data_IF_162749625464
#
_entry.id   IF_162749625464
#
_cell.length_a   1.000
_cell.length_b   1.000
_cell.length_c   1.000
_cell.angle_alpha   90.00
_cell.angle_beta   90.00
_cell.angle_gamma   90.00
#
_symmetry.space_group_name_H-M   'P 1'
#
loop_
_entity.id
_entity.type
_entity.pdbx_description
1 polymer ?
#
# COMPACT_ATOMS: atom_id res chain seq x y z
N UNK A 1 -12.80 12.05 -6.16
CA UNK A 1 -13.93 11.25 -6.19
C UNK A 1 -13.37 9.90 -5.90
N UNK A 2 -14.24 8.95 -5.10
CA UNK A 2 -13.70 7.26 -5.12
C UNK A 2 -13.86 6.83 -5.93
N UNK A 3 -13.90 5.94 -6.78
CA UNK A 3 -13.48 4.58 -7.37
C UNK A 3 -13.31 3.71 -6.88
N UNK A 4 -13.72 2.14 -7.22
CA UNK A 4 -13.69 0.72 -6.82
C UNK A 4 -12.35 0.69 -7.67
N UNK A 5 -11.53 0.27 -6.93
CA UNK A 5 -9.97 -0.61 -7.41
C UNK A 5 -9.63 -2.13 -6.82
N UNK A 6 -8.64 -2.56 -7.38
CA UNK A 6 -8.16 -3.67 -6.87
C UNK A 6 -7.49 -3.84 -5.30
N UNK A 7 -7.65 -4.20 -4.63
CA UNK A 7 -6.93 -4.21 -2.74
C UNK A 7 -5.76 -4.39 -3.06
N UNK A 8 -4.99 -5.62 -4.10
CA UNK A 8 -4.02 -5.74 -4.01
C UNK A 8 -3.96 -7.43 -3.11
N UNK A 9 -5.18 -7.81 -2.92
CA UNK A 9 -5.48 -8.93 -2.30
C UNK A 9 -6.02 -9.74 -3.34
N UNK A 10 -6.59 -9.38 -4.56
CA UNK A 10 -7.28 -10.54 -5.13
C UNK A 10 -8.67 -9.78 -4.71
N UNK A 11 -9.21 -8.49 -4.32
CA UNK A 11 -10.41 -8.19 -3.70
C UNK A 11 -10.28 -6.86 -4.49
N UNK A 12 -11.69 -5.81 -4.18
CA UNK A 12 -11.92 -4.70 -4.38
C UNK A 12 -11.91 -3.69 -3.42
N UNK A 13 -12.17 -2.59 -3.24
CA UNK A 13 -11.87 -1.23 -2.31
C UNK A 13 -12.25 0.01 -3.15
N UNK A 14 -12.43 1.24 -2.19
CA UNK A 14 -12.58 2.33 -2.62
C UNK A 14 -11.42 3.24 -2.71
N UNK A 15 -10.85 3.50 -3.50
CA UNK A 15 -9.64 4.40 -3.19
C UNK A 15 -9.97 5.86 -4.26
N UNK A 16 -8.66 6.80 -4.09
CA UNK A 16 -9.06 7.83 -5.10
C UNK A 16 -8.99 7.84 -6.36
N UNK A 17 -9.53 8.32 -7.04
CA UNK A 17 -9.20 8.54 -8.89
C UNK A 17 -8.19 9.01 -9.07
N UNK A 18 -7.27 10.17 -8.67
CA UNK A 18 -6.13 9.91 -8.46
C UNK A 18 -5.07 9.01 -7.93
N UNK A 19 -4.29 8.68 -8.79
CA UNK A 19 -2.56 7.39 -8.32
C UNK A 19 -1.42 7.96 -7.82
N UNK A 20 -1.95 9.00 -7.49
CA UNK A 20 -0.31 9.80 -6.81
C UNK A 20 -0.48 9.06 -5.34
N UNK A 21 0.58 8.88 -4.65
CA UNK A 21 0.94 7.84 -2.83
C UNK A 21 2.04 8.42 -2.92
N UNK A 22 2.06 8.16 -1.09
CA UNK A 22 3.54 8.31 -0.48
C UNK A 22 3.60 6.91 -0.14
N UNK A 23 4.68 6.49 -0.13
CA UNK A 23 5.26 5.08 0.65
C UNK A 23 5.34 5.33 2.26
N UNK A 24 4.67 4.86 2.46
CA UNK A 24 4.81 5.23 4.03
C UNK A 24 5.95 4.06 4.81
N UNK A 25 5.42 3.28 4.68
CA UNK A 25 6.33 1.83 5.32
C UNK A 25 6.14 0.43 4.52
N UNK A 26 6.98 -0.49 4.93
CA UNK A 26 6.75 -2.02 4.44
C UNK A 26 7.37 -2.62 6.07
N UNK A 27 6.35 -4.03 5.63
CA UNK A 27 6.49 -4.65 7.29
C UNK A 27 6.90 -6.47 6.71
N UNK A 28 7.72 -7.15 7.22
CA UNK A 28 7.46 -8.26 7.17
C UNK A 28 6.14 -9.41 8.07
N UNK A 29 5.61 -9.99 7.32
CA UNK A 29 4.82 -10.96 8.65
C UNK A 29 4.51 -12.21 7.82
N UNK A 30 4.76 -13.24 8.08
CA UNK A 30 4.67 -14.58 8.14
C UNK A 30 5.40 -14.78 6.54
N UNK A 31 6.60 -14.37 6.86
CA UNK A 31 7.53 -14.74 5.61
C UNK A 31 6.99 -13.73 4.30
N UNK A 32 5.82 -12.48 4.42
CA UNK A 32 5.87 -11.77 3.40
C UNK A 32 6.03 -10.88 3.87
N UNK A 33 6.37 -9.82 2.76
CA UNK A 33 6.33 -8.55 2.98
C UNK A 33 5.44 -7.86 2.56
N UNK A 34 4.96 -7.05 3.51
CA UNK A 34 3.81 -6.03 2.73
C UNK A 34 4.33 -4.25 2.82
N UNK A 35 3.24 -3.67 1.97
CA UNK A 35 3.73 -2.65 1.81
C UNK A 35 2.27 -1.15 2.02
N UNK A 36 2.49 -0.74 3.02
CA UNK A 36 1.61 0.65 3.21
C UNK A 36 1.89 1.98 2.56
N UNK A 37 0.84 2.40 1.26
CA UNK A 37 0.91 3.75 0.86
C UNK A 37 -0.35 4.34 1.63
N UNK A 38 -0.25 6.41 1.39
CA UNK A 38 -1.78 6.88 1.87
C UNK A 38 -1.45 7.21 0.47
N UNK A 39 -2.81 7.88 0.04
CA UNK A 39 -3.05 8.91 -0.69
C UNK A 39 -2.93 10.21 -0.71
N UNK A 40 -2.09 11.16 -1.14
CA UNK A 40 -1.92 12.29 -0.81
C UNK A 40 -3.46 13.48 -0.88
N UNK A 41 -4.41 12.98 -1.44
CA UNK A 41 -5.58 13.85 -1.80
C UNK A 41 -6.66 13.45 -0.11
N UNK A 42 -6.55 12.18 0.26
CA UNK A 42 -7.13 11.94 1.90
C UNK A 42 -6.32 11.00 2.54
N UNK A 43 -6.09 12.03 3.27
CA UNK A 43 -4.65 11.99 4.65
C UNK A 43 -5.15 10.59 5.86
N UNK A 44 -5.93 9.86 5.57
CA UNK A 44 -6.87 8.89 6.31
C UNK A 44 -6.80 7.51 5.48
N UNK A 45 -6.66 7.75 4.00
CA UNK A 45 -6.87 6.77 3.18
C UNK A 45 -5.53 5.99 3.21
N UNK A 46 -5.51 4.83 3.66
CA UNK A 46 -4.01 3.74 3.66
C UNK A 46 -4.66 2.54 2.64
N UNK A 47 -3.50 2.42 2.20
CA UNK A 47 -3.77 0.75 0.99
C UNK A 47 -2.48 0.04 1.50
N UNK A 48 -3.14 -1.20 2.13
CA UNK A 48 -2.08 -2.33 2.26
C UNK A 48 -2.46 -2.97 1.54
N UNK A 49 -1.17 -3.58 0.75
CA UNK A 49 -1.08 -5.01 0.04
C UNK A 49 0.09 -5.44 0.25
N UNK A 50 0.22 -6.87 -0.40
CA UNK A 50 1.29 -8.03 -0.07
C UNK A 50 2.35 -7.47 -1.44
N UNK A 51 3.50 -7.57 -1.51
CA UNK A 51 4.56 -7.88 -2.42
C UNK A 51 3.90 -8.24 -3.43
N UNK A 52 3.71 -9.31 -3.93
CA UNK A 52 3.71 -10.08 -4.87
C UNK A 52 1.85 -9.29 -5.65
N UNK A 53 0.93 -9.15 -4.46
CA UNK A 53 -0.19 -8.20 -4.96
C UNK A 53 0.02 -6.98 -6.18
N UNK A 54 1.19 -6.34 -5.80
CA UNK A 54 1.42 -5.30 -6.55
C UNK A 54 0.95 -5.83 -7.92
N UNK A 55 1.17 -6.98 -8.83
CA UNK A 55 0.78 -7.27 -10.09
C UNK A 55 -0.92 -7.29 -10.18
N UNK A 56 -1.51 -7.28 -9.06
CA UNK A 56 -3.32 -7.26 -9.19
C UNK A 56 -3.52 -5.85 -8.85
N UNK A 57 -2.48 -4.78 -9.05
CA UNK A 57 -2.67 -2.97 -8.94
C UNK A 57 -3.10 -2.83 -10.49
N UNK A 58 -4.01 -1.77 -10.21
CA UNK A 58 -3.61 -0.95 -11.34
C UNK A 58 -2.61 -0.45 -12.62
N UNK A 59 -2.46 -0.43 -13.43
CA UNK A 59 -1.52 -0.33 -13.86
C UNK A 59 -0.14 1.27 -13.72
N UNK A 60 -1.45 1.87 -13.71
CA UNK A 60 -0.43 3.54 -13.27
C UNK A 60 0.15 3.09 -12.04
N UNK A 61 -0.21 2.64 -10.72
CA UNK A 61 -0.35 2.26 -9.83
C UNK A 61 1.30 1.48 -9.29
N UNK A 62 1.00 0.58 -10.28
CA UNK A 62 2.19 -0.40 -10.51
C UNK A 62 3.43 0.35 -10.96
N UNK A 63 3.22 1.06 -12.32
CA UNK A 63 4.30 2.10 -12.63
C UNK A 63 5.21 2.92 -11.76
N UNK A 64 4.43 3.60 -10.74
CA UNK A 64 4.55 4.46 -9.79
C UNK A 64 5.53 4.07 -8.74
N UNK A 65 5.02 2.50 -8.51
CA UNK A 65 5.58 1.59 -7.37
C UNK A 65 7.15 1.04 -7.98
N UNK A 66 7.44 0.88 -9.57
CA UNK A 66 8.42 0.22 -10.10
C UNK A 66 9.64 0.69 -8.94
N UNK A 67 10.10 2.02 -9.18
CA UNK A 67 11.52 2.32 -8.97
C UNK A 67 11.76 1.76 -7.07
N UNK A 68 10.27 1.79 -5.99
CA UNK A 68 10.75 1.51 -4.66
C UNK A 68 10.82 0.12 -4.98
N UNK A 69 10.63 -1.10 -5.86
CA UNK A 69 10.32 -1.95 -5.23
C UNK A 69 12.09 -3.10 -4.70
N UNK A 70 13.01 -2.45 -5.64
CA UNK A 70 14.04 -3.10 -5.09
C UNK A 70 14.94 -2.50 -3.88
N UNK A 71 14.60 -1.28 -3.24
CA UNK A 71 14.54 -1.27 -2.29
C UNK A 71 13.23 -1.85 -0.99
N UNK A 72 11.99 -1.50 -1.44
CA UNK A 72 11.37 -2.52 -0.76
C UNK A 72 11.68 -4.28 -0.65
N UNK A 73 12.23 -4.59 -1.61
CA UNK A 73 12.72 -6.21 -1.19
C UNK A 73 13.53 -5.80 -0.27
N UNK A 74 14.99 -5.20 -0.18
CA UNK A 74 15.76 -4.42 0.68
C UNK A 74 15.65 -4.82 2.20
N UNK A 75 14.34 -3.99 2.70
CA UNK A 75 13.70 -3.92 3.52
C UNK A 75 14.22 -2.45 3.85
N UNK A 76 14.42 -1.65 3.01
CA UNK A 76 14.76 0.04 4.20
C UNK A 76 13.60 0.61 3.95
N UNK A 77 12.69 0.26 3.84
CA UNK A 77 11.26 1.01 4.66
C UNK A 77 10.64 -0.27 5.55
N UNK A 78 11.49 -0.66 6.25
CA UNK A 78 10.68 -1.54 7.12
C UNK A 78 10.23 -0.82 8.65
N UNK A 79 8.92 -0.61 9.62
CA UNK A 79 9.13 -0.08 9.99
C UNK A 79 7.67 -0.75 10.33
N UNK A 80 7.83 -2.22 11.27
CA UNK A 80 6.95 -2.52 11.94
C UNK A 80 6.10 -1.68 13.10
N UNK A 81 6.72 -1.12 13.80
CA UNK A 81 6.10 -0.43 14.46
C UNK A 81 5.05 1.09 14.09
N UNK A 82 5.23 1.91 12.95
CA UNK A 82 4.62 2.51 12.48
C UNK A 82 3.34 1.42 11.38
N UNK A 83 3.95 0.15 11.00
CA UNK A 83 2.65 -0.08 10.08
C UNK A 83 1.77 -0.47 11.63
N UNK A 84 1.90 -0.98 12.72
CA UNK A 84 0.90 -1.49 13.90
C UNK A 84 0.47 -0.45 13.82
N UNK A 85 0.28 0.93 13.94
CA UNK A 85 0.09 2.13 14.49
C UNK A 85 -1.02 2.57 13.40
N UNK A 86 -0.51 1.96 11.89
CA UNK A 86 -1.63 2.71 10.72
C UNK A 86 -3.01 1.16 10.84
N UNK A 87 -2.06 -0.15 11.08
CA UNK A 87 -2.89 -0.84 11.37
C UNK A 87 -4.63 -0.95 12.06
N UNK A 88 -3.93 -0.53 13.31
CA UNK A 88 -4.79 0.02 14.23
C UNK A 88 -5.85 1.55 13.75
N UNK A 89 -5.30 2.51 13.36
CA UNK A 89 -6.49 3.07 12.41
C UNK A 89 -7.43 2.79 11.13
N UNK A 90 -6.74 1.44 10.63
CA UNK A 90 -7.34 1.05 9.32
C UNK A 90 -8.60 0.37 10.13
N UNK A 91 -8.40 -0.12 11.11
CA UNK A 91 -9.51 -1.09 12.17
C UNK A 91 -10.87 -0.86 12.54
N UNK A 92 -9.92 0.80 13.26
CA UNK A 92 -11.03 1.62 13.52
C UNK A 92 -12.24 2.35 12.54
N UNK A 93 -12.11 2.18 11.30
CA UNK A 93 -12.76 2.66 10.43
C UNK A 93 -14.34 1.93 9.89
#
# INVERSE_FOLDING_TARGET
MLIRRRNGFGGYSYYPSECDFNLVCTYQHSGHRFVIIQYPELPFCYRLFNRLGIFLLEPPLQKLLHPYLKAIDKGFYDDPELAHHIHTWMEYK
#
